data_IF_838541037707
#
_entry.id   IF_838541037707
#
_cell.length_a   1.000
_cell.length_b   1.000
_cell.length_c   1.000
_cell.angle_alpha   90.00
_cell.angle_beta   90.00
_cell.angle_gamma   90.00
#
_symmetry.space_group_name_H-M   'P 1'
#
loop_
_entity.id
_entity.type
_entity.pdbx_description
1 polymer ?
#
# COMPACT_ATOMS: atom_id res chain seq x y z
N UNK A 1 -21.08 -0.31 5.59
CA UNK A 1 -22.09 -1.75 6.12
C UNK A 1 -21.52 -2.62 7.00
N UNK A 2 -22.24 -2.74 8.50
CA UNK A 2 -21.29 -3.46 8.83
C UNK A 2 -22.02 -5.06 9.26
N UNK A 3 -20.98 -5.97 9.25
CA UNK A 3 -22.06 -7.08 9.42
C UNK A 3 -22.22 -7.25 11.04
N UNK A 4 -23.81 -8.41 11.40
CA UNK A 4 -23.97 -8.50 12.64
C UNK A 4 -22.96 -9.09 13.45
N UNK A 5 -21.90 -10.07 12.75
CA UNK A 5 -20.95 -10.82 13.36
C UNK A 5 -19.45 -10.15 13.50
N UNK A 6 -19.61 -8.76 13.36
CA UNK A 6 -18.46 -7.66 13.19
C UNK A 6 -17.36 -8.13 12.59
N UNK A 7 -17.41 -9.10 11.11
CA UNK A 7 -16.20 -9.76 10.72
C UNK A 7 -15.70 -8.71 9.81
N UNK A 8 -16.47 -7.53 9.66
CA UNK A 8 -16.04 -6.39 8.51
C UNK A 8 -15.45 -7.45 6.79
N UNK A 9 -16.00 -8.30 6.70
CA UNK A 9 -15.62 -8.80 5.19
C UNK A 9 -16.57 -8.20 4.16
N UNK A 10 -17.79 -7.83 4.38
CA UNK A 10 -18.19 -7.28 3.43
C UNK A 10 -18.04 -5.69 3.24
N UNK A 11 -17.20 -4.82 4.24
CA UNK A 11 -16.50 -3.62 4.11
C UNK A 11 -15.99 -3.75 3.16
N UNK A 12 -14.58 -5.03 3.44
CA UNK A 12 -13.52 -4.74 3.01
C UNK A 12 -13.72 -5.23 1.56
N UNK A 13 -14.49 -6.34 0.96
CA UNK A 13 -15.02 -6.28 -0.30
C UNK A 13 -15.46 -5.13 -0.84
N UNK A 14 -16.41 -4.65 -0.21
CA UNK A 14 -16.88 -3.17 -0.60
C UNK A 14 -15.68 -2.29 -1.35
N UNK A 15 -15.15 -2.18 -0.24
CA UNK A 15 -14.00 -0.85 -0.49
C UNK A 15 -12.60 -1.36 -1.72
N UNK A 16 -12.64 -2.56 -1.63
CA UNK A 16 -11.88 -3.19 -2.62
C UNK A 16 -12.24 -3.12 -3.76
N UNK A 17 -14.01 -3.61 -3.98
CA UNK A 17 -14.50 -3.46 -5.56
C UNK A 17 -14.48 -1.68 -5.89
N UNK A 18 -14.58 -0.60 -4.68
CA UNK A 18 -14.75 0.50 -4.71
C UNK A 18 -13.54 1.38 -5.51
N UNK A 19 -12.32 0.44 -5.02
CA UNK A 19 -11.28 0.45 -5.00
C UNK A 19 -11.04 0.41 -6.44
N UNK A 20 -10.94 -0.40 -7.03
CA UNK A 20 -10.58 -1.14 -8.42
C UNK A 20 -11.56 -0.53 -9.25
N UNK A 21 -12.49 0.01 -9.17
CA UNK A 21 -13.12 0.71 -10.30
C UNK A 21 -12.58 2.44 -10.09
N UNK A 22 -12.13 2.91 -9.23
CA UNK A 22 -11.44 3.96 -8.95
C UNK A 22 -9.87 3.62 -10.03
N UNK A 23 -9.36 3.01 -9.67
CA UNK A 23 -8.13 2.63 -9.98
C UNK A 23 -8.40 2.39 -11.76
N UNK A 24 -9.01 1.91 -12.16
CA UNK A 24 -9.63 1.30 -13.93
C UNK A 24 -10.06 2.74 -14.14
N UNK A 25 -10.85 3.72 -13.63
CA UNK A 25 -10.46 5.11 -13.82
C UNK A 25 -9.48 6.23 -14.24
N UNK A 26 -8.92 5.87 -12.88
CA UNK A 26 -7.55 6.73 -13.15
C UNK A 26 -6.30 6.39 -13.99
N UNK A 27 -6.43 4.96 -14.11
CA UNK A 27 -5.41 4.41 -15.45
C UNK A 27 -5.44 5.01 -16.92
N UNK A 28 -6.94 5.56 -16.88
CA UNK A 28 -7.25 6.14 -18.61
C UNK A 28 -6.56 7.30 -18.74
N UNK A 29 -6.23 8.14 -16.97
CA UNK A 29 -5.29 9.10 -17.22
C UNK A 29 -3.77 9.28 -16.66
N UNK A 30 -3.71 7.92 -16.32
CA UNK A 30 -2.01 7.82 -15.59
C UNK A 30 -1.25 6.88 -17.48
N UNK A 31 -1.62 7.48 -18.54
CA UNK A 31 -0.72 6.86 -19.77
C UNK A 31 0.33 6.15 -19.36
N UNK A 32 0.94 4.91 -19.88
CA UNK A 32 1.79 3.92 -19.51
C UNK A 32 3.06 4.82 -20.58
N UNK A 33 3.19 5.97 -20.91
CA UNK A 33 3.91 6.49 -21.38
C UNK A 33 4.94 7.21 -20.11
N UNK A 34 6.84 7.06 -20.83
CA UNK A 34 7.78 7.65 -19.36
C UNK A 34 7.16 9.26 -19.33
N UNK A 35 6.35 9.81 -19.88
CA UNK A 35 6.52 11.34 -19.98
C UNK A 35 5.38 12.02 -18.58
N UNK A 36 4.54 11.33 -18.02
CA UNK A 36 4.14 11.27 -16.98
C UNK A 36 5.07 10.57 -15.87
N UNK A 37 5.35 11.90 -14.95
CA UNK A 37 6.34 11.92 -13.81
C UNK A 37 5.74 10.61 -12.50
N UNK A 38 6.76 10.30 -12.24
CA UNK A 38 6.13 9.33 -10.90
C UNK A 38 5.13 9.62 -9.88
N UNK A 39 5.67 11.24 -9.23
CA UNK A 39 5.15 11.88 -8.69
C UNK A 39 3.54 12.15 -8.77
N UNK A 40 3.45 12.56 -9.88
CA UNK A 40 1.72 12.65 -10.41
C UNK A 40 0.90 11.30 -10.13
N UNK A 41 1.75 10.36 -10.59
CA UNK A 41 1.17 8.52 -10.65
C UNK A 41 0.55 8.35 -9.20
N UNK A 42 1.74 8.61 -8.27
CA UNK A 42 1.30 8.57 -7.14
C UNK A 42 0.45 9.21 -6.33
N UNK A 43 0.29 10.61 -6.65
CA UNK A 43 -0.86 11.49 -6.41
C UNK A 43 -2.12 10.62 -6.63
N UNK A 44 -2.41 10.74 -7.87
CA UNK A 44 -3.65 9.52 -8.56
C UNK A 44 -3.67 8.39 -7.78
N UNK A 45 -2.65 8.13 -7.00
CA UNK A 45 -2.91 6.61 -6.74
C UNK A 45 -3.11 6.90 -4.87
N UNK A 46 -3.06 7.88 -4.57
CA UNK A 46 -3.21 8.10 -3.07
C UNK A 46 -5.00 8.26 -3.17
N UNK A 47 -5.54 8.86 -3.81
CA UNK A 47 -6.97 8.12 -4.27
C UNK A 47 -7.83 6.84 -3.87
N UNK A 48 -7.20 6.14 -4.58
CA UNK A 48 -7.44 4.66 -4.31
C UNK A 48 -6.69 4.29 -2.78
N UNK A 49 -5.61 4.76 -2.61
CA UNK A 49 -5.15 4.44 -1.11
C UNK A 49 -6.17 4.90 -0.27
N UNK A 50 -7.01 5.91 -0.07
CA UNK A 50 -7.77 6.30 1.00
C UNK A 50 -9.09 5.96 0.98
N UNK A 51 -9.05 5.13 -0.44
CA UNK A 51 -10.73 4.41 -0.19
C UNK A 51 -10.11 3.04 0.67
N UNK A 52 -9.00 2.39 0.09
CA UNK A 52 -8.52 1.14 0.99
C UNK A 52 -8.24 1.42 2.24
N UNK A 53 -8.51 2.50 2.45
CA UNK A 53 -7.47 2.89 4.22
C UNK A 53 -8.76 3.68 5.31
N UNK A 54 -9.92 3.92 4.78
CA UNK A 54 -11.14 4.37 5.45
C UNK A 54 -11.24 3.53 5.98
N UNK A 55 -11.89 4.01 7.45
CA UNK A 55 -11.65 3.19 8.43
C UNK A 55 -11.08 2.19 8.94
N UNK A 56 -9.80 2.23 8.86
CA UNK A 56 -8.64 1.44 8.75
C UNK A 56 -8.82 0.86 10.67
N UNK A 57 -8.29 1.63 11.06
CA UNK A 57 -8.57 1.52 12.71
C UNK A 57 -9.32 0.25 13.41
N UNK A 58 -10.54 0.68 12.95
CA UNK A 58 -12.13 0.12 13.22
C UNK A 58 -12.04 -1.74 12.65
N UNK A 59 -11.03 -1.90 11.40
CA UNK A 59 -11.23 -3.20 10.61
C UNK A 59 -9.65 -4.11 10.73
N UNK A 60 -9.09 -2.96 11.24
CA UNK A 60 -7.63 -3.84 11.06
C UNK A 60 -7.22 -4.97 11.48
N UNK A 61 -7.81 -5.61 12.46
CA UNK A 61 -7.35 -6.67 13.28
C UNK A 61 -8.06 -8.13 12.29
N UNK A 62 -9.03 -7.74 11.53
CA UNK A 62 -9.85 -8.33 10.42
C UNK A 62 -8.46 -9.01 9.24
N UNK A 63 -7.17 -7.94 9.31
CA UNK A 63 -6.72 -8.72 8.35
C UNK A 63 -6.10 -9.77 8.93
N UNK A 64 -6.13 -9.68 10.33
CA UNK A 64 -5.51 -11.54 10.74
C UNK A 64 -6.56 -12.93 9.76
N UNK A 65 -7.28 -12.39 9.27
CA UNK A 65 -7.69 -13.31 8.32
C UNK A 65 -7.15 -13.27 6.92
N UNK A 66 -6.28 -14.37 6.96
CA UNK A 66 -5.55 -14.51 5.49
C UNK A 66 -6.21 -13.49 4.00
N UNK A 67 -7.06 -14.49 3.97
CA UNK A 67 -8.20 -14.23 3.00
C UNK A 67 -8.78 -12.44 2.56
N UNK A 68 -8.83 -12.10 3.58
CA UNK A 68 -9.26 -10.47 3.77
C UNK A 68 -7.93 -9.94 3.01
N UNK A 69 -6.69 -10.02 4.18
CA UNK A 69 -5.36 -9.58 3.49
C UNK A 69 -5.01 -9.59 2.06
N UNK A 70 -4.85 -10.89 1.71
CA UNK A 70 -4.85 -10.95 0.17
C UNK A 70 -5.65 -10.43 -0.66
N UNK A 71 -6.69 -10.27 -0.08
CA UNK A 71 -7.70 -9.64 -1.24
C UNK A 71 -7.74 -8.03 -1.17
N UNK A 72 -7.22 -7.47 -0.55
CA UNK A 72 -6.67 -5.67 -0.16
C UNK A 72 -5.49 -5.48 -1.02
N UNK A 73 -4.67 -6.61 -0.50
CA UNK A 73 -2.84 -6.41 -1.43
C UNK A 73 -2.89 -6.79 -2.86
N UNK A 74 -4.16 -7.52 -3.02
CA UNK A 74 -4.39 -7.86 -4.55
C UNK A 74 -5.09 -6.52 -5.49
N UNK A 75 -5.58 -5.88 -4.69
CA UNK A 75 -6.29 -4.70 -5.04
C UNK A 75 -5.25 -3.70 -5.14
N UNK A 76 -4.65 -3.53 -3.68
CA UNK A 76 -3.27 -2.42 -3.69
C UNK A 76 -2.22 -2.65 -4.64
N UNK A 77 -1.77 -3.99 -4.87
CA UNK A 77 -0.91 -4.22 -6.35
C UNK A 77 -1.24 -3.93 -7.30
N UNK A 78 -2.63 -3.79 -7.90
CA UNK A 78 -3.28 -3.61 -9.39
C UNK A 78 -2.53 -1.85 -9.26
N UNK A 79 -2.34 -1.18 -8.07
CA UNK A 79 -2.43 0.36 -8.27
C UNK A 79 -0.66 0.35 -8.48
N UNK A 80 0.01 -0.16 -7.64
CA UNK A 80 1.31 -0.42 -7.53
C UNK A 80 1.66 -0.24 -9.12
N UNK A 81 1.47 -1.77 -9.74
CA UNK A 81 1.85 -1.76 -11.24
C UNK A 81 1.49 -0.74 -12.02
N UNK A 82 0.61 0.18 -11.86
CA UNK A 82 0.30 1.57 -12.34
C UNK A 82 1.12 2.35 -12.67
N UNK A 83 1.57 2.49 -10.63
CA UNK A 83 2.61 3.46 -10.63
C UNK A 83 3.75 3.11 -11.26
N UNK A 84 4.51 2.08 -10.83
CA UNK A 84 5.90 1.69 -11.48
C UNK A 84 5.93 1.51 -12.66
N UNK A 85 4.91 1.74 -13.60
CA UNK A 85 4.55 1.02 -15.20
C UNK A 85 5.37 -0.19 -15.55
N UNK A 86 5.59 -1.17 -14.51
CA UNK A 86 6.17 -2.71 -14.71
C UNK A 86 4.50 -4.02 -15.30
N UNK A 87 5.25 -4.40 -15.39
CA UNK A 87 5.08 -5.93 -15.90
C UNK A 87 3.51 -6.43 -14.52
N UNK A 88 2.76 -7.15 -15.02
CA UNK A 88 1.97 -7.85 -13.76
C UNK A 88 2.69 -8.90 -13.35
N UNK A 89 3.10 -9.43 -13.70
CA UNK A 89 4.34 -10.55 -13.51
C UNK A 89 5.11 -10.34 -12.06
N UNK A 90 5.32 -8.73 -11.90
CA UNK A 90 5.73 -8.96 -10.64
C UNK A 90 5.18 -8.81 -9.28
N UNK A 91 6.01 -9.49 -8.47
CA UNK A 91 5.64 -9.72 -7.02
C UNK A 91 4.66 -8.50 -5.90
N UNK A 92 4.08 -8.75 -5.23
CA UNK A 92 3.35 -7.64 -4.60
C UNK A 92 4.81 -7.28 -3.91
N UNK A 93 5.38 -7.76 -2.95
CA UNK A 93 6.71 -7.56 -2.41
C UNK A 93 7.41 -6.09 -2.71
N UNK A 94 7.96 -6.84 -4.19
CA UNK A 94 8.63 -6.10 -5.27
C UNK A 94 7.90 -4.52 -5.54
N UNK A 95 6.65 -4.89 -5.77
CA UNK A 95 6.12 -3.52 -7.18
C UNK A 95 5.90 -2.17 -5.91
N UNK A 96 5.51 -3.06 -4.25
CA UNK A 96 5.72 -1.75 -3.39
C UNK A 96 7.08 -1.34 -3.34
N UNK A 97 8.39 -1.76 -3.37
CA UNK A 97 9.17 -1.27 -3.52
C UNK A 97 9.77 -0.83 -4.86
N UNK A 98 9.53 -1.02 -6.07
CA UNK A 98 9.37 -0.58 -6.92
C UNK A 98 8.91 0.53 -7.50
N UNK A 99 7.22 0.41 -6.33
CA UNK A 99 6.07 2.10 -6.77
C UNK A 99 6.76 3.12 -5.46
N UNK A 100 7.51 2.48 -4.50
CA UNK A 100 7.78 3.22 -2.97
C UNK A 100 6.64 3.52 -2.69
N UNK A 101 5.62 2.80 -2.85
CA UNK A 101 4.17 2.68 -1.61
C UNK A 101 4.68 1.45 -0.87
N UNK A 102 4.67 2.30 0.27
CA UNK A 102 4.35 0.95 1.87
C UNK A 102 3.61 0.05 1.28
N UNK A 103 3.49 -1.30 1.63
CA UNK A 103 2.98 -1.90 1.50
C UNK A 103 1.34 -1.86 2.29
N UNK A 104 -0.19 -2.09 2.36
CA UNK A 104 -1.23 -1.39 2.94
C UNK A 104 -1.57 -2.53 3.84
N UNK A 105 -0.99 -3.39 4.39
CA UNK A 105 -0.83 -4.08 5.50
C UNK A 105 -0.31 -2.92 6.52
N UNK A 106 0.76 -2.79 6.38
CA UNK A 106 1.49 -2.16 7.28
C UNK A 106 1.11 -0.57 7.09
N UNK A 107 0.39 0.40 6.48
CA UNK A 107 -0.33 1.81 6.42
C UNK A 107 -1.58 1.12 7.06
N UNK A 108 -2.40 0.58 7.11
CA UNK A 108 -3.61 -0.05 7.89
C UNK A 108 -2.81 0.48 9.56
N UNK A 109 -2.13 -0.71 9.83
CA UNK A 109 -1.17 -1.13 11.05
C UNK A 109 -0.97 0.29 11.97
N UNK A 110 -0.45 1.53 10.67
CA UNK A 110 0.24 2.34 11.57
C UNK A 110 -1.18 3.73 11.64
N UNK A 111 -2.14 3.14 10.84
CA UNK A 111 -3.56 4.08 11.19
C UNK A 111 -3.69 3.57 12.33
N UNK A 112 -4.02 2.60 12.83
CA UNK A 112 -4.80 2.08 14.14
C UNK A 112 -3.79 2.26 15.00
N UNK A 113 -2.54 2.06 15.61
CA UNK A 113 -1.56 2.61 16.21
C UNK A 113 -1.48 4.18 16.24
N UNK A 114 -1.76 4.93 15.35
CA UNK A 114 -1.88 6.55 15.49
C UNK A 114 -3.24 6.93 15.97
N UNK A 115 -4.66 5.87 15.68
CA UNK A 115 -5.77 6.30 16.09
C UNK A 115 -6.08 6.10 17.64
N UNK A 116 -5.05 4.83 18.05
CA UNK A 116 -5.19 4.59 19.70
C UNK A 116 -4.28 5.75 20.61
N UNK A 117 -3.21 6.34 20.08
CA UNK A 117 -2.78 7.37 20.84
C UNK A 117 -2.73 8.48 20.48
N UNK A 118 -3.94 9.11 20.62
CA UNK A 118 -4.36 10.83 20.75
C UNK A 118 -3.78 11.49 20.56
N UNK A 119 -3.54 12.34 19.47
CA UNK A 119 -3.19 13.83 20.27
C UNK A 119 -1.68 13.95 20.58
N UNK A 120 -0.37 13.79 19.86
CA UNK A 120 0.65 14.28 20.05
C UNK A 120 1.39 14.70 18.68
N UNK A 121 1.33 15.62 18.83
CA UNK A 121 2.40 16.68 17.11
C UNK A 121 3.22 15.99 17.67
N UNK A 122 3.69 15.17 16.35
CA UNK A 122 4.89 14.22 16.32
C UNK A 122 4.91 12.79 16.54
N UNK A 123 4.00 12.30 17.19
CA UNK A 123 3.58 10.83 16.65
C UNK A 123 3.48 10.16 15.50
N UNK A 124 3.04 10.92 14.54
CA UNK A 124 2.64 10.60 13.19
C UNK A 124 3.86 10.51 12.72
N UNK A 125 5.09 10.86 12.58
CA UNK A 125 6.55 10.72 12.36
C UNK A 125 7.07 9.89 13.05
N UNK A 126 6.95 9.77 14.11
CA UNK A 126 7.86 8.64 14.92
C UNK A 126 7.32 7.58 14.09
N UNK A 127 6.05 6.59 13.99
CA UNK A 127 5.07 5.95 13.98
C UNK A 127 5.47 5.65 12.29
N UNK A 128 5.61 6.95 11.78
CA UNK A 128 5.86 6.54 10.02
C UNK A 128 7.57 6.28 9.82
N UNK A 129 8.24 6.50 10.71
CA UNK A 129 9.82 5.90 11.08
C UNK A 129 9.91 4.34 11.41
N UNK A 130 8.99 4.23 12.17
CA UNK A 130 8.45 2.47 13.04
C UNK A 130 8.00 1.43 11.34
N UNK A 131 7.11 2.21 10.53
CA UNK A 131 6.50 1.71 9.64
C UNK A 131 7.80 1.49 8.55
N UNK A 132 8.46 2.43 8.19
CA UNK A 132 9.69 1.98 7.48
C UNK A 132 10.53 0.95 8.00
N UNK A 133 11.17 1.03 9.20
CA UNK A 133 11.88 -0.16 9.71
C UNK A 133 11.15 -1.42 9.63
N UNK A 134 9.69 -1.71 9.87
CA UNK A 134 9.08 -2.72 9.51
C UNK A 134 9.62 -2.99 8.57
N UNK A 135 8.91 -2.38 7.24
CA UNK A 135 9.05 -2.65 5.71
C UNK A 135 10.15 -3.21 5.61
N UNK A 136 11.62 -2.47 5.84
CA UNK A 136 12.32 -2.88 5.82
C UNK A 136 13.25 -4.16 5.75
N UNK A 137 12.74 -4.43 7.19
CA UNK A 137 12.77 -5.68 7.82
C UNK A 137 11.75 -6.87 7.12
N UNK A 138 10.95 -7.06 7.03
CA UNK A 138 10.22 -7.64 5.81
C UNK A 138 10.84 -7.55 4.64
N UNK A 139 11.25 -6.92 4.08
CA UNK A 139 11.89 -7.03 2.79
C UNK A 139 13.43 -7.63 2.32
N UNK A 140 14.11 -7.32 3.65
CA UNK A 140 15.28 -8.02 3.94
C UNK A 140 15.23 -9.50 4.29
N UNK A 141 13.92 -10.12 4.80
CA UNK A 141 13.41 -11.31 4.79
C UNK A 141 13.68 -12.15 3.67
N UNK A 142 12.58 -11.48 2.62
CA UNK A 142 11.64 -11.79 2.14
C UNK A 142 12.39 -12.93 0.96
N UNK A 143 12.18 -14.16 0.86
CA UNK A 143 12.87 -15.24 0.12
C UNK A 143 12.58 -15.11 -1.59
N UNK A 144 11.08 -14.81 -1.76
CA UNK A 144 10.89 -14.91 -2.98
C UNK A 144 10.87 -13.60 -4.11
N UNK A 145 12.09 -12.59 -3.37
CA UNK A 145 12.42 -11.22 -4.50
C UNK A 145 13.49 -11.35 -4.22
N UNK A 146 14.26 -12.16 -3.77
CA UNK A 146 15.86 -12.06 -3.56
C UNK A 146 17.07 -11.37 -4.89
N UNK A 147 16.39 -11.28 -5.86
CA UNK A 147 16.83 -10.64 -7.08
C UNK A 147 16.69 -8.94 -7.11
N UNK A 148 15.21 -8.88 -6.82
CA UNK A 148 15.12 -7.15 -6.62
C UNK A 148 16.07 -6.70 -5.54
N UNK A 149 15.67 -7.55 -4.52
CA UNK A 149 16.48 -7.20 -3.20
C UNK A 149 18.11 -6.55 -3.06
N UNK A 150 18.70 -7.53 -4.06
CA UNK A 150 19.93 -7.12 -4.78
C UNK A 150 20.44 -5.98 -5.24
N UNK A 151 19.50 -5.42 -6.52
CA UNK A 151 19.26 -4.44 -6.99
C UNK A 151 18.57 -3.02 -5.95
N UNK A 152 18.04 -3.21 -5.06
CA UNK A 152 17.50 -2.77 -3.71
C UNK A 152 17.43 -2.98 -2.71
N UNK A 153 18.58 -2.99 -1.81
CA UNK A 153 18.46 -3.51 -0.86
C UNK A 153 18.08 -2.32 0.38
N UNK A 154 18.13 -1.15 0.50
CA UNK A 154 17.93 -0.55 1.22
C UNK A 154 16.49 0.62 0.38
N UNK A 155 15.16 0.45 0.99
CA UNK A 155 14.27 1.25 0.32
C UNK A 155 14.08 2.31 1.24
N UNK A 156 14.79 3.18 2.14
CA UNK A 156 14.74 4.41 1.92
C UNK A 156 15.40 5.33 1.43
N UNK A 157 16.88 4.77 0.71
CA UNK A 157 17.23 5.53 -0.25
C UNK A 157 17.11 5.35 -1.70
N UNK A 158 16.24 4.17 -1.68
CA UNK A 158 15.42 4.31 -3.09
C UNK A 158 14.55 5.25 -3.10
N UNK A 159 13.48 5.15 -2.39
CA UNK A 159 12.37 6.53 -2.42
C UNK A 159 13.38 8.19 -2.37
N UNK A 160 14.17 8.00 -1.31
CA UNK A 160 14.96 9.13 -2.11
C UNK A 160 15.47 9.86 -3.13
N UNK A 161 15.39 8.73 -4.01
CA UNK A 161 15.90 8.86 -4.81
C UNK A 161 15.00 9.58 -5.66
N UNK A 162 14.79 10.36 -6.39
CA UNK A 162 13.79 11.26 -7.06
C UNK A 162 13.81 10.25 -8.76
N UNK A 163 13.44 9.73 -8.73
CA UNK A 163 13.02 8.85 -10.12
C UNK A 163 12.08 10.32 -10.59
N UNK A 164 12.84 10.92 -11.74
CA UNK A 164 12.19 12.22 -12.24
C UNK A 164 11.33 11.61 -13.11
#
# INVERSE_FOLDING_TARGET
>A
MVDDKLTFGSHIDYACKKAATTIAALSRMMSNSSAVFSSRRKLLASVATSILRYGGPVWSEALGTSSYRDKLESTYRLMCLRVACVYRTVSYEAICVLAGMMPISIIVKEDEECFDQRDTRGIRTARRSTSMTRWQREWSNSTKVRWTYRLIPDIAGWIERRHG
#
